data_IF_185802453676
#
_entry.id   IF_185802453676
#
_cell.length_a   1.000
_cell.length_b   1.000
_cell.length_c   1.000
_cell.angle_alpha   90.00
_cell.angle_beta   90.00
_cell.angle_gamma   90.00
#
_symmetry.space_group_name_H-M   'P 1'
#
loop_
_entity.id
_entity.type
_entity.pdbx_description
1 polymer ?
#
# COMPACT_ATOMS: atom_id res chain seq x y z
N UNK A 1 -0.49 -8.13 -16.73
CA UNK A 1 -1.16 -9.28 -15.62
C UNK A 1 -2.08 -8.95 -15.34
N UNK A 2 -2.85 -9.89 -15.07
CA UNK A 2 -4.41 -9.60 -14.87
C UNK A 2 -4.44 -8.97 -13.52
N UNK A 3 -5.67 -7.49 -13.39
CA UNK A 3 -5.50 -6.83 -12.12
C UNK A 3 -6.22 -7.58 -11.03
N UNK A 4 -5.12 -7.57 -10.08
CA UNK A 4 -5.48 -8.48 -8.53
C UNK A 4 -5.99 -7.57 -7.69
N UNK A 5 -6.68 -7.48 -6.74
CA UNK A 5 -7.64 -6.99 -5.78
C UNK A 5 -7.71 -8.20 -4.49
N UNK A 6 -7.82 -7.08 -3.86
CA UNK A 6 -7.98 -7.96 -2.09
C UNK A 6 -8.91 -7.30 -1.31
N UNK A 7 -9.36 -8.52 -0.36
CA UNK A 7 -10.19 -8.24 0.56
C UNK A 7 -9.74 -8.67 1.88
N UNK A 8 -9.46 -7.68 2.47
CA UNK A 8 -9.32 -7.96 4.22
C UNK A 8 -10.85 -7.64 5.44
N UNK A 9 -10.49 -8.06 6.28
CA UNK A 9 -11.29 -7.32 7.79
C UNK A 9 -10.16 -6.24 8.15
N UNK A 10 -11.30 -5.12 8.67
CA UNK A 10 -10.44 -4.32 9.07
C UNK A 10 -11.29 -3.43 10.29
N UNK A 11 -11.09 -3.50 11.35
CA UNK A 11 -11.37 -3.24 12.62
C UNK A 11 -13.06 -3.85 12.77
N UNK A 12 -13.25 -5.03 11.86
CA UNK A 12 -14.41 -6.12 12.50
C UNK A 12 -15.14 -5.77 10.95
N UNK A 13 -14.98 -4.79 10.08
CA UNK A 13 -15.65 -4.32 8.89
C UNK A 13 -14.78 -4.87 7.57
N UNK A 14 -15.49 -5.81 6.90
CA UNK A 14 -15.22 -6.10 5.32
C UNK A 14 -14.68 -4.88 4.37
N UNK A 15 -12.98 -5.03 4.00
CA UNK A 15 -13.10 -4.31 3.32
C UNK A 15 -12.52 -5.08 2.09
N UNK A 16 -13.82 -4.84 0.46
CA UNK A 16 -13.16 -5.35 -0.63
C UNK A 16 -12.89 -4.73 -2.00
N UNK A 17 -12.37 -5.41 -2.71
CA UNK A 17 -11.61 -4.78 -4.37
C UNK A 17 -11.20 -3.69 -3.89
N UNK A 18 -9.75 -3.97 -2.84
CA UNK A 18 -8.97 -3.15 -2.03
C UNK A 18 -7.63 -3.15 -3.55
N UNK A 19 -7.63 -2.17 -4.15
CA UNK A 19 -6.39 -2.25 -5.16
C UNK A 19 -4.99 -2.63 -4.10
N UNK A 20 -4.47 -3.78 -5.03
CA UNK A 20 -2.87 -4.27 -4.65
C UNK A 20 -1.73 -3.60 -5.29
N UNK A 21 -0.92 -3.04 -4.94
CA UNK A 21 0.80 -2.31 -5.44
C UNK A 21 1.36 -3.88 -5.06
N UNK A 22 2.37 -3.92 -6.23
CA UNK A 22 3.14 -5.23 -6.29
C UNK A 22 2.92 -6.67 -6.23
N UNK A 23 2.04 -7.21 -5.98
CA UNK A 23 1.28 -8.60 -5.39
C UNK A 23 2.37 -9.34 -6.04
N UNK A 24 3.10 -10.42 -4.90
CA UNK A 24 4.15 -11.26 -5.34
C UNK A 24 5.38 -10.76 -5.20
N UNK A 25 5.96 -9.39 -5.39
CA UNK A 25 7.26 -9.26 -5.22
C UNK A 25 7.98 -9.08 -3.97
N UNK A 26 6.79 -9.20 -2.63
CA UNK A 26 7.45 -9.23 -1.50
C UNK A 26 7.55 -10.15 -0.89
N UNK A 27 7.21 -11.64 -0.93
CA UNK A 27 7.27 -12.49 -0.64
C UNK A 27 5.76 -12.92 0.21
N UNK A 28 4.83 -11.80 -0.27
CA UNK A 28 3.53 -11.73 0.21
C UNK A 28 3.10 -11.16 1.60
N UNK A 29 4.69 -9.80 2.01
CA UNK A 29 4.47 -9.40 3.16
C UNK A 29 3.42 -8.37 2.89
N UNK A 30 2.29 -8.15 2.90
CA UNK A 30 1.25 -6.96 2.62
C UNK A 30 0.85 -6.07 4.12
N UNK A 31 0.81 -4.89 3.79
CA UNK A 31 1.00 -3.58 4.26
C UNK A 31 -0.83 -3.24 4.25
N UNK A 32 -1.82 -2.59 5.63
CA UNK A 32 -3.04 -2.17 4.37
C UNK A 32 -2.46 -0.63 4.79
N UNK A 33 -2.40 0.35 3.87
CA UNK A 33 -2.91 1.91 3.92
C UNK A 33 -3.73 2.20 3.65
N UNK A 34 -4.05 3.34 4.37
CA UNK A 34 -5.28 4.29 4.59
C UNK A 34 -4.80 5.74 4.39
N UNK A 35 -5.59 6.21 3.28
CA UNK A 35 -5.11 7.70 2.89
C UNK A 35 -6.58 8.20 3.33
N UNK A 36 -5.91 9.11 3.96
CA UNK A 36 -7.25 10.17 4.36
C UNK A 36 -7.59 11.43 3.84
N UNK A 37 -8.09 12.63 4.48
CA UNK A 37 -7.99 13.92 3.69
C UNK A 37 -9.21 14.10 2.67
N UNK A 38 -9.97 12.94 2.36
CA UNK A 38 -11.31 13.02 1.11
C UNK A 38 -12.06 12.45 1.87
N UNK A 39 -13.64 12.84 1.45
CA UNK A 39 -14.79 12.01 1.75
C UNK A 39 -14.89 10.58 2.53
N UNK A 40 -13.67 10.02 1.48
CA UNK A 40 -14.03 8.22 1.81
C UNK A 40 -12.88 8.16 1.69
N UNK A 41 -12.23 6.99 2.61
CA UNK A 41 -10.41 7.05 2.60
C UNK A 41 -10.16 6.06 1.61
N UNK A 42 -9.17 6.25 1.42
CA UNK A 42 -8.28 5.32 -0.07
C UNK A 42 -8.03 4.00 0.81
N UNK A 43 -8.46 3.16 0.87
CA UNK A 43 -7.42 1.90 1.25
C UNK A 43 -6.71 0.76 -0.26
N UNK A 44 -5.55 0.63 0.46
CA UNK A 44 -4.69 0.19 -0.72
C UNK A 44 -3.72 -0.83 -0.04
N UNK A 45 -3.91 -2.26 -0.58
CA UNK A 45 -2.57 -3.38 0.12
C UNK A 45 -1.22 -3.26 -0.58
N UNK A 46 -0.53 -2.79 -0.05
CA UNK A 46 1.03 -2.98 -0.37
C UNK A 46 1.71 -4.17 -0.02
N UNK A 47 2.30 -4.81 -1.07
CA UNK A 47 2.80 -5.83 -0.62
C UNK A 47 4.51 -5.03 -0.69
N UNK A 48 5.43 -5.32 0.55
CA UNK A 48 6.79 -4.51 1.12
C UNK A 48 7.12 -5.00 2.17
N UNK A 49 8.69 -5.38 2.52
CA UNK A 49 9.76 -5.85 3.53
C UNK A 49 9.22 -5.44 4.69
N UNK A 50 9.50 -3.96 4.90
CA UNK A 50 9.49 -2.83 5.74
C UNK A 50 7.79 -1.91 6.05
N UNK A 51 7.75 -1.52 6.92
CA UNK A 51 6.98 0.15 6.59
C UNK A 51 7.40 1.10 5.68
N UNK A 52 8.82 1.47 5.83
CA UNK A 52 9.43 2.06 5.08
C UNK A 52 9.61 1.74 3.39
N UNK A 53 9.66 0.71 3.16
CA UNK A 53 9.28 0.24 1.56
C UNK A 53 8.09 0.31 1.47
N UNK A 54 6.75 0.52 2.33
CA UNK A 54 5.37 0.30 1.78
C UNK A 54 5.45 1.31 1.07
N UNK A 55 5.80 2.64 1.78
CA UNK A 55 5.64 3.85 1.42
C UNK A 55 6.66 4.28 0.28
N UNK A 56 7.70 4.08 0.68
CA UNK A 56 8.74 4.17 -0.72
C UNK A 56 7.64 3.32 -2.54
N UNK A 57 7.56 2.40 -2.17
CA UNK A 57 6.47 2.08 -3.17
C UNK A 57 5.12 2.14 -3.28
N UNK A 58 4.69 2.94 -2.84
CA UNK A 58 3.03 4.07 -2.70
C UNK A 58 3.92 5.02 -3.29
N UNK A 59 5.14 5.63 -3.01
CA UNK A 59 5.14 7.19 -3.13
C UNK A 59 6.10 7.00 -4.69
N UNK A 60 6.81 5.99 -5.62
CA UNK A 60 6.53 5.73 -7.17
C UNK A 60 5.68 5.02 -7.94
N UNK A 61 4.50 4.55 -6.87
CA UNK A 61 3.26 4.00 -7.76
C UNK A 61 2.77 5.51 -9.05
N UNK A 62 2.52 4.94 -9.51
CA UNK A 62 1.93 6.24 -10.91
C UNK A 62 0.14 6.80 -10.58
N UNK A 63 -0.15 5.31 -10.13
CA UNK A 63 -1.67 5.76 -9.93
C UNK A 63 -1.97 6.38 -8.82
N UNK A 64 -1.15 6.22 -7.44
CA UNK A 64 -0.87 6.42 -6.24
C UNK A 64 -0.44 7.19 -5.46
N UNK A 65 0.55 7.35 -6.10
CA UNK A 65 1.63 8.29 -5.46
C UNK A 65 1.71 9.89 -5.04
N UNK A 66 0.58 10.14 -6.27
CA UNK A 66 0.06 11.66 -6.35
C UNK A 66 -0.63 11.59 -4.54
N UNK A 67 -1.37 10.67 -4.05
CA UNK A 67 -1.81 10.90 -2.53
C UNK A 67 -1.15 11.39 -1.83
N UNK A 68 0.17 11.20 -1.76
CA UNK A 68 0.94 11.67 -0.53
C UNK A 68 2.31 12.45 -1.30
N UNK A 69 2.48 12.77 -2.53
CA UNK A 69 3.38 13.60 -3.27
C UNK A 69 2.98 14.85 -2.82
N UNK A 70 4.02 16.07 -2.72
CA UNK A 70 3.61 17.32 -2.58
C UNK A 70 3.69 18.02 -3.53
N UNK A 71 2.41 18.62 -4.38
CA UNK A 71 3.20 19.35 -5.49
C UNK A 71 4.19 20.81 -5.78
N UNK A 72 4.41 20.72 -6.34
CA UNK A 72 5.55 21.68 -6.71
C UNK A 72 5.24 23.24 -6.10
N UNK A 73 3.95 23.46 -6.45
CA UNK A 73 2.99 24.68 -6.13
C UNK A 73 3.22 24.90 -4.57
N UNK A 74 3.15 23.93 -3.77
CA UNK A 74 3.13 23.71 -2.33
C UNK A 74 4.77 23.31 -1.95
N UNK A 75 6.00 23.29 -2.55
CA UNK A 75 6.65 22.97 -2.12
C UNK A 75 7.59 24.12 -1.30
N UNK A 76 7.25 25.53 -1.18
CA UNK A 76 7.93 26.21 -0.78
C UNK A 76 7.09 26.83 0.60
N UNK A 77 5.81 25.83 0.98
CA UNK A 77 5.35 25.68 2.21
C UNK A 77 6.46 24.49 3.80
N UNK A 78 7.43 23.73 2.71
CA UNK A 78 7.89 23.30 3.12
C UNK A 78 9.52 22.83 3.38
N UNK A 79 9.83 22.80 4.96
CA UNK A 79 11.36 23.07 5.35
C UNK A 79 12.29 21.78 4.33
N UNK A 80 13.00 22.00 4.11
CA UNK A 80 13.82 20.94 3.10
C UNK A 80 14.45 20.35 3.99
N UNK A 81 15.01 20.87 5.42
CA UNK A 81 15.66 20.11 6.36
C UNK A 81 14.64 18.97 7.31
N UNK A 82 13.93 19.03 7.06
CA UNK A 82 12.75 18.32 7.98
C UNK A 82 11.30 17.42 7.33
N UNK A 83 11.78 17.55 5.90
CA UNK A 83 10.83 16.97 5.14
C UNK A 83 11.33 14.96 5.09
N UNK A 84 10.54 14.85 4.75
CA UNK A 84 10.18 12.98 4.24
C UNK A 84 10.71 13.31 2.83
N UNK A 85 10.85 12.15 2.24
CA UNK A 85 11.73 12.08 1.00
C UNK A 85 11.42 11.04 0.00
N UNK A 86 10.46 10.66 -0.73
CA UNK A 86 10.65 9.28 -1.60
C UNK A 86 11.64 9.10 -2.25
N UNK A 87 11.64 7.88 -2.54
CA UNK A 87 12.52 6.98 -3.03
C UNK A 87 13.55 8.17 -4.20
N UNK A 88 12.31 8.29 -5.41
CA UNK A 88 12.91 9.43 -6.64
C UNK A 88 12.88 10.87 -5.82
N UNK A 89 13.00 11.21 -4.91
CA UNK A 89 13.80 12.39 -4.26
C UNK A 89 12.22 13.81 -4.39
N UNK A 90 11.16 13.05 -4.19
CA UNK A 90 9.71 13.90 -4.07
C UNK A 90 9.95 14.28 -2.42
N UNK A 91 9.07 15.01 -2.07
CA UNK A 91 8.85 15.77 -0.51
C UNK A 91 7.77 15.02 -0.75
N UNK A 92 7.21 14.13 0.35
CA UNK A 92 6.13 13.14 0.63
C UNK A 92 5.11 13.79 2.06
N UNK A 93 4.15 14.05 1.88
CA UNK A 93 3.16 14.31 3.17
C UNK A 93 3.04 13.21 3.53
N UNK A 94 3.03 12.63 4.94
CA UNK A 94 2.32 11.76 5.36
C UNK A 94 1.58 12.01 6.55
N UNK A 95 1.12 13.01 6.81
CA UNK A 95 -0.14 13.52 7.87
C UNK A 95 -1.31 12.94 7.36
N UNK A 96 -1.45 12.46 6.39
CA UNK A 96 -2.99 11.93 5.97
C UNK A 96 -2.52 9.75 6.01
N UNK A 97 -1.37 10.15 5.57
CA UNK A 97 -1.17 8.34 6.16
C UNK A 97 -1.02 7.73 6.85
N UNK A 98 -2.20 6.72 6.97
CA UNK A 98 -1.91 5.65 8.44
C UNK A 98 -1.45 4.17 7.66
N UNK A 99 -1.00 3.65 8.10
CA UNK A 99 0.23 2.28 7.70
C UNK A 99 -0.83 0.98 9.02
N UNK A 100 -1.41 0.29 8.46
CA UNK A 100 -1.84 -1.15 9.44
C UNK A 100 -0.89 -2.60 9.40
N UNK A 101 -0.67 -2.80 9.96
CA UNK A 101 0.25 -4.21 10.39
C UNK A 101 1.59 -4.38 11.42
N UNK A 102 2.45 -5.57 11.46
CA UNK A 102 2.65 -5.61 12.36
C UNK A 102 4.51 -6.08 12.07
N UNK A 103 5.11 -5.08 12.08
CA UNK A 103 6.51 -5.21 11.26
C UNK A 103 7.56 -6.22 12.12
N UNK A 104 8.20 -6.70 11.15
CA UNK A 104 9.30 -7.85 11.40
C UNK A 104 7.72 -9.38 11.96
N UNK A 105 7.02 -9.26 11.02
CA UNK A 105 6.57 -10.55 11.36
C UNK A 105 6.43 -11.33 9.72
N UNK A 106 6.08 -12.65 9.16
CA UNK A 106 5.78 -13.07 8.07
C UNK A 106 4.57 -12.69 7.77
N UNK A 107 3.61 -12.02 7.93
CA UNK A 107 2.38 -11.51 7.90
C UNK A 107 2.04 -10.49 8.46
N UNK A 108 2.43 -8.81 8.09
CA UNK A 108 2.54 -7.89 8.73
C UNK A 108 0.72 -7.44 8.71
N UNK A 109 -0.13 -7.51 7.55
CA UNK A 109 -0.97 -7.13 7.71
C UNK A 109 -1.92 -8.65 6.63
N UNK A 110 -2.71 -9.23 7.19
CA UNK A 110 -3.83 -10.82 7.05
C UNK A 110 -4.97 -10.03 5.87
N UNK A 111 -4.13 -10.62 4.48
CA UNK A 111 -5.16 -10.44 3.52
C UNK A 111 -5.47 -11.52 2.34
N UNK A 112 -6.54 -11.58 1.94
CA UNK A 112 -6.51 -12.27 0.36
C UNK A 112 -6.67 -12.06 -0.90
N UNK A 113 -6.04 -12.24 -1.55
CA UNK A 113 -6.36 -12.17 -2.90
C UNK A 113 -7.10 -12.32 -4.21
N UNK A 114 -8.07 -11.98 -4.64
CA UNK A 114 -8.95 -12.21 -6.11
C UNK A 114 -8.52 -11.77 -7.25
N UNK A 115 -8.80 -12.40 -8.12
CA UNK A 115 -8.52 -12.28 -9.52
C UNK A 115 -8.70 -13.10 -11.05
N UNK A 116 -8.71 -12.43 -11.80
CA UNK A 116 -8.61 -14.08 -13.20
C UNK A 116 -7.80 -15.12 -12.59
N UNK A 117 -8.24 -16.34 -12.38
CA UNK A 117 -7.21 -17.21 -11.95
C UNK A 117 -6.98 -17.34 -10.91
N UNK A 118 -7.26 -16.96 -10.07
CA UNK A 118 -7.22 -17.32 -8.51
C UNK A 118 -8.37 -17.90 -7.83
N UNK A 119 -8.93 -19.05 -7.09
CA UNK A 119 -9.48 -19.61 -6.18
C UNK A 119 -10.49 -18.46 -5.97
N UNK A 120 -11.86 -19.32 -5.83
CA UNK A 120 -13.32 -18.22 -5.37
C UNK A 120 -13.13 -17.69 -4.14
N UNK A 121 -12.63 -18.42 -3.32
CA UNK A 121 -12.03 -18.63 -1.42
C UNK A 121 -10.92 -17.46 -1.00
N UNK A 122 -10.41 -16.80 -2.64
CA UNK A 122 -9.22 -16.37 -2.82
C UNK A 122 -7.67 -16.86 -2.28
N UNK A 123 -6.84 -16.41 -2.28
CA UNK A 123 -5.32 -16.77 -2.04
C UNK A 123 -4.52 -16.24 -1.21
N UNK A 124 -3.95 -16.55 -0.23
CA UNK A 124 -3.36 -15.65 0.66
C UNK A 124 -1.68 -15.04 -0.16
N UNK A 125 -1.66 -14.24 0.29
CA UNK A 125 -0.20 -13.42 -0.62
C UNK A 125 0.87 -14.53 -0.50
N UNK A 126 1.45 -14.82 0.91
CA UNK A 126 2.50 -15.60 0.59
C UNK A 126 2.49 -16.84 0.16
N UNK A 127 1.23 -17.39 -0.87
CA UNK A 127 0.94 -18.44 -1.78
C UNK A 127 1.00 -18.04 -3.49
N UNK A 128 0.64 -16.44 -3.34
CA UNK A 128 0.54 -16.17 -4.44
C UNK A 128 1.99 -15.69 -4.92
N UNK A 129 2.59 -15.24 -4.32
CA UNK A 129 4.35 -14.84 -4.64
C UNK A 129 5.12 -16.62 -4.93
N UNK A 130 4.46 -17.50 -5.01
CA UNK A 130 5.48 -18.65 -5.32
C UNK A 130 4.34 -19.09 -6.45
N UNK A 131 3.85 -18.43 -7.26
CA UNK A 131 3.23 -19.14 -8.65
C UNK A 131 3.72 -19.05 -9.58
N UNK A 132 4.28 -19.94 -10.65
CA UNK A 132 4.87 -19.55 -11.67
C UNK A 132 4.15 -18.86 -12.80
#
# INVERSE_FOLDING_TARGET
MNEVKSCAVFNGHELKDIPVINPGDWFGKTWLLEIGGSYWPLFLIVEADTVQDAIDELADNEKYGHNITVSDDDLADYDAETCNYGPSGQVIGLDHLMIYGTEGTETPFPCRYFGAGLPKEGMMPTKFCHRD
#
